data_IF_743057728360
#
_entry.id   IF_743057728360
#
_cell.length_a   1.000
_cell.length_b   1.000
_cell.length_c   1.000
_cell.angle_alpha   90.00
_cell.angle_beta   90.00
_cell.angle_gamma   90.00
#
_symmetry.space_group_name_H-M   'P 1'
#
loop_
_entity.id
_entity.type
_entity.pdbx_description
1 polymer ?
#
# COMPACT_ATOMS: atom_id res chain seq x y z
N UNK A 1 -34.67 -38.64 -4.31
CA UNK A 1 -33.81 -39.69 -3.51
C UNK A 1 -32.35 -38.55 -3.88
N UNK A 2 -32.17 -37.83 -3.23
CA UNK A 2 -30.99 -37.81 -2.20
C UNK A 2 -29.60 -38.01 -2.82
N UNK A 3 -28.44 -37.05 -2.84
CA UNK A 3 -28.13 -36.79 -1.35
C UNK A 3 -27.34 -35.27 -1.87
N UNK A 4 -27.48 -34.44 -0.84
CA UNK A 4 -26.39 -33.12 -0.43
C UNK A 4 -25.72 -33.29 0.39
N UNK A 5 -24.91 -32.72 -0.23
CA UNK A 5 -23.42 -32.98 0.57
C UNK A 5 -23.21 -31.66 0.91
N UNK A 6 -22.95 -31.36 2.30
CA UNK A 6 -23.09 -30.70 3.45
C UNK A 6 -21.92 -29.57 3.40
N UNK A 7 -22.79 -28.58 3.01
CA UNK A 7 -21.78 -27.50 3.22
C UNK A 7 -21.39 -27.33 4.65
N UNK A 8 -19.80 -27.47 5.71
CA UNK A 8 -19.97 -27.26 7.01
C UNK A 8 -19.82 -25.85 7.38
N UNK A 9 -21.23 -25.66 8.26
CA UNK A 9 -20.99 -24.14 9.13
C UNK A 9 -19.68 -24.01 9.82
N UNK A 10 -19.16 -23.01 9.47
CA UNK A 10 -18.04 -22.63 10.56
C UNK A 10 -18.82 -21.33 11.51
N UNK A 11 -18.43 -21.78 12.44
CA UNK A 11 -18.51 -20.77 13.99
C UNK A 11 -18.21 -19.06 13.24
N UNK A 12 -18.76 -18.33 13.65
CA UNK A 12 -18.24 -16.82 13.73
C UNK A 12 -16.97 -17.13 14.84
N UNK A 13 -16.18 -16.28 14.88
CA UNK A 13 -14.79 -15.97 15.41
C UNK A 13 -15.00 -15.23 16.09
N UNK A 14 -15.32 -15.13 17.55
CA UNK A 14 -15.59 -13.99 18.59
C UNK A 14 -13.84 -13.46 18.57
N UNK A 15 -13.64 -12.24 18.62
CA UNK A 15 -12.00 -11.83 18.94
C UNK A 15 -12.14 -10.37 18.70
N UNK A 16 -11.80 -9.95 19.62
CA UNK A 16 -11.42 -8.31 19.75
C UNK A 16 -10.90 -7.11 18.63
N UNK A 17 -11.50 -6.46 18.03
CA UNK A 17 -11.26 -5.55 16.81
C UNK A 17 -9.94 -4.82 16.73
N UNK A 18 -8.98 -5.11 17.42
CA UNK A 18 -7.85 -4.01 17.43
C UNK A 18 -6.99 -4.59 17.06
N UNK A 19 -6.49 -6.08 16.60
CA UNK A 19 -4.77 -6.57 16.60
C UNK A 19 -4.24 -7.55 15.22
N UNK A 20 -5.04 -7.13 14.02
CA UNK A 20 -4.38 -7.62 13.23
C UNK A 20 -4.44 -7.24 11.62
N UNK A 21 -3.05 -5.87 11.87
CA UNK A 21 -2.69 -5.90 10.63
C UNK A 21 -1.57 -7.04 10.49
N UNK A 22 -2.24 -7.42 8.86
CA UNK A 22 -1.64 -8.33 8.60
C UNK A 22 -0.02 -7.85 7.92
N UNK A 23 0.86 -8.39 8.08
CA UNK A 23 2.26 -7.40 7.88
C UNK A 23 3.22 -9.20 7.83
N UNK A 24 4.06 -8.51 6.66
CA UNK A 24 5.31 -9.42 6.15
C UNK A 24 6.17 -9.52 7.96
N UNK A 25 6.39 -10.34 8.30
CA UNK A 25 7.20 -11.25 9.83
C UNK A 25 7.67 -10.17 10.20
N UNK A 26 8.66 -9.65 9.43
CA UNK A 26 10.14 -9.01 9.89
C UNK A 26 9.83 -7.81 9.82
N UNK A 27 9.22 -6.79 8.90
CA UNK A 27 8.19 -5.84 9.46
C UNK A 27 7.36 -5.49 10.31
N UNK A 28 6.57 -6.54 11.09
CA UNK A 28 5.84 -6.52 12.09
C UNK A 28 7.23 -6.57 13.41
N UNK A 29 7.80 -7.30 13.22
CA UNK A 29 8.75 -7.06 14.57
C UNK A 29 9.17 -5.81 14.85
N UNK A 30 9.48 -5.09 13.55
CA UNK A 30 9.82 -3.57 13.92
C UNK A 30 8.90 -2.58 14.19
N UNK A 31 7.64 -2.64 13.48
CA UNK A 31 7.33 -1.09 12.98
C UNK A 31 5.14 -1.95 14.27
N UNK A 32 5.16 -3.37 14.25
CA UNK A 32 3.96 -3.33 15.39
C UNK A 32 3.79 -2.48 16.50
N UNK A 33 4.63 -2.55 17.21
CA UNK A 33 4.59 -1.30 18.65
C UNK A 33 4.01 -0.12 17.92
N UNK A 34 4.88 0.65 16.86
CA UNK A 34 4.39 1.82 16.32
C UNK A 34 3.24 2.16 15.55
N UNK A 35 2.37 1.31 15.15
CA UNK A 35 1.26 0.93 15.01
C UNK A 35 0.24 1.19 16.02
N UNK A 36 0.59 1.05 17.46
CA UNK A 36 0.03 0.81 18.43
C UNK A 36 -0.39 2.28 18.74
N UNK A 37 0.73 3.22 18.63
CA UNK A 37 0.75 4.82 18.95
C UNK A 37 -0.37 5.57 18.75
N UNK A 38 -0.63 6.49 19.73
CA UNK A 38 -1.92 7.37 19.74
C UNK A 38 -1.80 8.04 18.19
N UNK A 39 -0.81 8.36 18.05
CA UNK A 39 -1.11 9.10 16.15
C UNK A 39 -1.62 8.18 15.61
N UNK A 40 -1.16 7.15 15.62
CA UNK A 40 -1.79 5.96 14.57
C UNK A 40 -3.09 5.76 14.88
N UNK A 41 -3.54 5.45 15.87
CA UNK A 41 -5.02 5.05 16.82
C UNK A 41 -6.03 6.76 15.75
N UNK A 42 -5.28 7.76 15.99
CA UNK A 42 -5.79 9.09 15.56
C UNK A 42 -6.23 8.82 13.86
N UNK A 43 -4.79 8.57 13.02
CA UNK A 43 -5.02 8.48 11.95
C UNK A 43 -6.25 7.26 11.48
N UNK A 44 -6.00 5.92 12.37
CA UNK A 44 -7.08 4.79 11.93
C UNK A 44 -8.28 5.84 12.17
N UNK A 45 -8.71 6.36 13.40
CA UNK A 45 -10.09 6.89 13.36
C UNK A 45 -10.54 7.91 12.13
N UNK A 46 -9.50 9.34 11.74
CA UNK A 46 -9.64 9.69 10.79
C UNK A 46 -10.36 9.30 9.67
N UNK A 47 -9.18 7.52 8.91
CA UNK A 47 -9.38 7.21 7.91
C UNK A 47 -10.97 6.25 7.86
N UNK A 48 -11.04 6.13 9.28
CA UNK A 48 -12.36 5.37 9.11
C UNK A 48 -13.83 5.88 9.34
N UNK A 49 -13.41 7.35 9.71
CA UNK A 49 -14.37 8.18 9.76
C UNK A 49 -14.88 9.27 8.50
N UNK A 50 -13.74 8.84 7.47
CA UNK A 50 -13.83 9.52 5.95
C UNK A 50 -14.61 8.28 4.95
N UNK A 51 -14.05 7.23 5.51
CA UNK A 51 -15.09 6.08 4.93
C UNK A 51 -16.65 5.79 5.10
N UNK A 52 -16.75 5.79 6.30
CA UNK A 52 -18.46 6.04 6.88
C UNK A 52 -18.94 7.08 6.12
N UNK A 53 -17.97 8.58 5.83
CA UNK A 53 -19.05 9.44 5.41
C UNK A 53 -19.08 9.39 3.99
N UNK A 54 -18.56 8.11 2.88
CA UNK A 54 -18.62 8.33 2.14
C UNK A 54 -17.08 8.12 1.03
N UNK A 55 -16.52 8.77 1.71
CA UNK A 55 -14.92 8.83 1.30
C UNK A 55 -14.62 7.87 0.38
N UNK A 56 -14.04 7.82 -0.87
CA UNK A 56 -13.29 6.81 -1.34
C UNK A 56 -11.84 6.88 -1.22
N UNK A 57 -11.32 5.62 -0.72
CA UNK A 57 -9.98 6.09 -0.04
C UNK A 57 -9.50 5.58 -0.82
N UNK A 58 -8.22 5.51 -1.13
CA UNK A 58 -6.82 4.63 -2.26
C UNK A 58 -5.33 4.64 -1.28
N UNK A 59 -5.08 3.38 -1.34
CA UNK A 59 -5.45 2.13 -1.64
C UNK A 59 -6.40 1.48 -1.06
N UNK A 60 -7.15 0.15 -1.25
CA UNK A 60 -8.07 -0.27 -0.86
C UNK A 60 -7.33 -0.83 0.59
N UNK A 61 -7.72 -0.88 1.71
CA UNK A 61 -7.04 -1.13 2.80
C UNK A 61 -6.39 -2.14 3.59
N UNK A 62 -6.83 -3.25 2.24
CA UNK A 62 -5.83 -4.49 2.60
C UNK A 62 -4.52 -4.30 1.49
N UNK A 63 -4.47 -3.23 0.99
CA UNK A 63 -3.13 -2.63 0.33
C UNK A 63 -2.69 -1.55 0.92
N UNK A 64 -2.78 -0.68 1.82
CA UNK A 64 -1.97 0.01 2.09
C UNK A 64 -0.52 -0.13 2.43
N UNK A 65 -0.42 -1.51 3.01
CA UNK A 65 1.01 -1.84 3.19
C UNK A 65 1.80 -2.79 2.27
N UNK A 66 1.11 -2.90 1.12
CA UNK A 66 1.77 -3.74 -0.07
C UNK A 66 3.38 -3.84 0.02
N UNK A 67 3.38 -2.09 -0.21
CA UNK A 67 5.15 -2.08 -0.07
C UNK A 67 6.07 -2.70 0.52
N UNK A 68 5.61 -2.99 2.17
CA UNK A 68 6.05 -3.81 3.14
C UNK A 68 5.89 -5.35 3.06
N UNK A 69 4.80 -6.16 2.48
CA UNK A 69 4.64 -7.13 2.25
C UNK A 69 5.20 -7.79 0.82
N UNK A 70 5.46 -6.68 0.26
CA UNK A 70 6.26 -7.20 -1.04
C UNK A 70 7.63 -7.38 -1.15
N UNK A 71 8.26 -6.47 -0.11
CA UNK A 71 9.99 -6.24 0.14
C UNK A 71 9.97 -6.80 1.43
N UNK A 72 10.13 -8.33 1.61
CA UNK A 72 10.66 -8.05 2.88
C UNK A 72 11.89 -7.35 4.29
N UNK A 73 11.67 -7.14 4.93
CA UNK A 73 12.90 -5.96 5.83
C UNK A 73 14.23 -6.56 5.50
N UNK A 74 14.74 -7.91 5.65
CA UNK A 74 15.89 -8.23 5.39
C UNK A 74 16.47 -8.42 4.22
N UNK A 75 15.19 -8.43 3.07
CA UNK A 75 15.70 -8.13 1.64
C UNK A 75 15.71 -6.74 0.99
N UNK A 76 15.38 -5.68 1.90
CA UNK A 76 15.97 -4.20 1.09
C UNK A 76 17.08 -4.00 0.50
N UNK A 77 17.61 -3.33 -0.50
CA UNK A 77 18.32 -3.17 -1.00
C UNK A 77 18.65 -1.49 -1.57
N UNK A 78 17.50 -1.23 -1.76
CA UNK A 78 17.02 0.12 -2.58
C UNK A 78 15.62 0.75 -1.46
N UNK A 79 15.52 1.99 -1.51
CA UNK A 79 14.41 2.27 -0.66
C UNK A 79 14.50 3.73 -1.96
N UNK A 80 12.84 3.92 -2.35
CA UNK A 80 12.71 4.80 -3.40
C UNK A 80 10.90 5.39 -2.98
N UNK A 81 11.09 6.66 -2.63
CA UNK A 81 10.40 7.49 -1.63
C UNK A 81 9.12 8.25 -3.02
N UNK A 82 8.03 7.88 -3.08
CA UNK A 82 6.75 8.77 -3.18
C UNK A 82 5.91 9.50 -2.47
N UNK A 83 5.42 10.51 -2.95
CA UNK A 83 4.59 11.53 -2.30
C UNK A 83 3.70 11.16 -1.52
N UNK A 84 2.44 10.89 -2.28
CA UNK A 84 1.54 10.30 -1.72
C UNK A 84 0.81 8.99 -3.31
N UNK A 85 -0.23 7.98 -3.01
CA UNK A 85 -0.54 7.34 -3.71
C UNK A 85 -1.63 8.20 -5.00
N UNK A 86 -1.73 7.07 -5.95
CA UNK A 86 -2.70 7.99 -6.99
C UNK A 86 -3.80 7.75 -6.46
N UNK A 87 -4.55 9.31 -6.90
CA UNK A 87 -5.85 9.17 -6.72
C UNK A 87 -7.29 8.87 -7.22
N UNK A 88 -6.82 8.58 -8.55
CA UNK A 88 -7.85 7.26 -9.24
C UNK A 88 -8.36 6.49 -9.34
N UNK A 89 -9.31 6.07 -9.49
CA UNK A 89 -9.83 4.82 -9.20
C UNK A 89 -9.01 3.56 -9.58
N UNK A 90 -8.86 2.57 -8.89
CA UNK A 90 -8.15 1.12 -9.56
C UNK A 90 -6.62 1.62 -9.89
N UNK A 91 -5.63 2.96 -9.69
CA UNK A 91 -4.58 3.25 -10.06
C UNK A 91 -3.31 2.73 -9.11
N UNK A 92 -3.86 3.06 -7.75
CA UNK A 92 -3.38 2.95 -6.79
C UNK A 92 -3.14 1.34 -5.82
N UNK A 93 -2.13 0.47 -5.46
CA UNK A 93 -2.40 -0.53 -5.30
C UNK A 93 -1.23 -1.05 -4.19
N UNK A 94 -0.73 0.68 -3.74
CA UNK A 94 0.37 0.19 -2.20
C UNK A 94 1.53 0.22 -2.79
N UNK A 95 2.03 0.29 -4.03
CA UNK A 95 3.74 0.29 -4.01
C UNK A 95 3.80 1.67 -5.06
N UNK A 96 4.67 2.97 -4.40
CA UNK A 96 4.56 4.24 -4.95
C UNK A 96 5.00 3.81 -6.95
N UNK A 97 4.83 4.83 -7.18
CA UNK A 97 4.42 4.85 -8.51
C UNK A 97 4.14 3.83 -9.44
N UNK A 98 3.57 2.75 -9.08
CA UNK A 98 3.38 2.00 -9.51
C UNK A 98 1.83 1.43 -10.11
N UNK A 99 1.12 1.16 -11.00
CA UNK A 99 -0.12 0.81 -11.18
C UNK A 99 -0.43 -0.84 -11.66
N UNK A 100 -1.28 -1.35 -11.53
CA UNK A 100 -1.61 -2.23 -11.77
C UNK A 100 -1.37 -2.80 -13.61
N UNK A 101 -1.63 -4.21 -14.03
CA UNK A 101 -1.52 -4.60 -15.13
C UNK A 101 -2.72 -4.03 -15.67
N UNK A 102 -2.99 -3.98 -16.97
CA UNK A 102 -4.13 -2.74 -17.69
C UNK A 102 -4.43 -1.68 -17.16
N UNK A 103 -4.00 -1.14 -16.31
CA UNK A 103 -4.01 0.73 -16.29
C UNK A 103 -3.31 1.48 -16.78
N UNK A 104 -3.23 2.28 -17.71
CA UNK A 104 -2.60 3.26 -18.30
C UNK A 104 -1.48 3.71 -17.59
N UNK A 105 -0.42 3.73 -18.27
CA UNK A 105 1.17 3.96 -17.54
C UNK A 105 0.72 5.73 -17.34
N UNK A 106 0.84 6.05 -15.50
CA UNK A 106 0.99 7.73 -15.63
C UNK A 106 1.94 8.50 -15.84
N UNK A 107 1.69 9.75 -16.27
CA UNK A 107 2.84 10.11 -16.70
C UNK A 107 4.38 10.31 -15.46
N UNK A 108 4.31 10.30 -14.47
CA UNK A 108 5.86 10.11 -13.59
C UNK A 108 6.41 8.83 -13.64
N UNK A 109 5.47 8.13 -13.68
CA UNK A 109 6.40 6.57 -14.41
C UNK A 109 6.84 6.35 -15.57
N UNK A 110 6.13 7.27 -16.66
CA UNK A 110 6.35 7.79 -18.29
C UNK A 110 7.81 7.86 -18.07
N UNK A 111 8.03 8.87 -16.92
CA UNK A 111 9.21 9.49 -16.65
C UNK A 111 10.42 8.89 -16.48
N UNK A 112 9.78 8.27 -15.01
CA UNK A 112 10.90 7.15 -14.71
C UNK A 112 11.33 6.35 -16.14
N UNK A 113 10.62 5.50 -16.52
CA UNK A 113 11.11 4.66 -17.78
C UNK A 113 11.72 5.56 -18.75
N UNK A 114 11.69 6.63 -19.08
CA UNK A 114 12.33 7.42 -20.25
C UNK A 114 13.59 7.60 -19.66
N UNK A 115 13.82 7.69 -17.93
CA UNK A 115 15.08 7.75 -17.82
C UNK A 115 15.58 6.52 -17.62
N UNK A 116 15.18 5.77 -17.29
CA UNK A 116 15.97 4.15 -17.33
C UNK A 116 16.29 3.78 -18.90
N UNK A 117 15.63 4.43 -19.69
CA UNK A 117 15.94 3.96 -20.84
C UNK A 117 17.20 5.31 -21.51
N UNK A 118 17.02 5.98 -20.88
CA UNK A 118 18.02 7.31 -21.47
C UNK A 118 19.69 6.80 -20.99
N UNK A 119 19.38 6.51 -19.14
CA UNK A 119 20.79 6.70 -18.60
C UNK A 119 21.39 4.59 -18.71
N UNK A 120 20.24 3.95 -18.92
CA UNK A 120 20.93 2.36 -18.65
C UNK A 120 20.54 1.66 -20.17
N UNK A 121 19.93 2.30 -21.82
CA UNK A 121 19.33 1.53 -22.48
C UNK A 121 18.73 0.40 -22.14
N UNK A 122 17.95 0.69 -21.19
CA UNK A 122 16.46 -0.28 -20.69
C UNK A 122 15.47 -0.13 -21.64
N UNK A 123 15.00 -0.48 -22.24
CA UNK A 123 13.29 -0.70 -22.95
C UNK A 123 12.22 -0.58 -21.85
N UNK A 124 11.72 0.83 -22.14
CA UNK A 124 10.28 0.99 -21.18
C UNK A 124 9.49 0.02 -21.21
N UNK A 125 9.01 -1.04 -20.35
CA UNK A 125 7.87 -1.88 -20.47
C UNK A 125 6.55 -1.61 -21.01
N UNK A 126 5.58 -2.09 -21.83
CA UNK A 126 4.14 -2.04 -21.92
C UNK A 126 2.96 -1.75 -20.77
N UNK A 127 3.28 -1.94 -19.52
CA UNK A 127 2.67 -1.89 -18.56
C UNK A 127 3.13 -0.72 -17.15
N UNK A 128 2.64 -0.62 -16.19
CA UNK A 128 3.14 0.32 -15.25
C UNK A 128 3.16 -0.57 -13.64
N UNK A 129 3.11 -2.10 -14.02
CA UNK A 129 3.18 -2.93 -12.67
C UNK A 129 4.67 -3.09 -12.16
N UNK A 130 5.01 -2.44 -10.98
CA UNK A 130 6.24 -2.77 -10.57
C UNK A 130 6.48 -3.60 -9.22
N UNK A 131 5.92 -4.71 -9.06
CA UNK A 131 6.02 -5.51 -8.36
C UNK A 131 7.10 -6.33 -8.35
N UNK A 132 7.85 -6.71 -9.68
CA UNK A 132 8.84 -7.41 -10.00
C UNK A 132 10.08 -6.58 -9.15
N UNK A 133 10.35 -5.30 -9.40
CA UNK A 133 11.16 -4.16 -8.67
C UNK A 133 11.20 -4.74 -6.65
N UNK A 134 9.80 -4.78 -6.57
CA UNK A 134 9.65 -4.80 -5.04
C UNK A 134 10.54 -6.82 -4.57
N UNK A 135 10.23 -7.24 -5.40
CA UNK A 135 10.54 -8.76 -5.45
C UNK A 135 12.11 -8.81 -5.09
N UNK A 136 12.69 -7.67 -6.02
CA UNK A 136 14.25 -7.69 -6.09
C UNK A 136 15.07 -6.66 -5.18
N UNK A 137 14.25 -6.78 -4.08
CA UNK A 137 15.02 -5.53 -3.11
C UNK A 137 14.46 -3.82 -3.15
N UNK A 138 13.85 -3.67 -3.80
CA UNK A 138 13.57 -2.03 -4.28
C UNK A 138 11.78 -1.97 -3.26
N UNK A 139 12.24 -1.18 -2.14
CA UNK A 139 11.23 -0.75 -1.23
C UNK A 139 10.40 0.59 -2.27
N UNK A 140 9.57 0.13 -2.48
CA UNK A 140 8.67 1.53 -3.22
C UNK A 140 7.41 1.64 -2.16
N UNK A 141 8.10 2.58 -1.28
CA UNK A 141 7.07 3.29 -0.09
C UNK A 141 6.64 5.06 -0.43
N UNK A 142 5.59 5.42 -0.40
CA UNK A 142 4.54 6.79 -0.23
C UNK A 142 5.21 7.30 1.14
N UNK A 143 5.53 8.66 1.21
CA UNK A 143 5.74 9.48 2.58
C UNK A 143 4.29 9.18 3.16
N UNK A 144 2.79 9.63 2.76
CA UNK A 144 1.90 9.32 2.63
C UNK A 144 1.15 8.33 2.18
N UNK A 145 0.75 7.15 2.94
CA UNK A 145 0.20 5.53 2.69
C UNK A 145 -1.09 5.75 1.97
N UNK A 146 -2.39 6.48 2.27
CA UNK A 146 -3.28 6.80 1.72
C UNK A 146 -3.52 8.15 1.27
N UNK A 147 -4.99 8.43 0.55
CA UNK A 147 -5.76 9.35 -0.19
C UNK A 147 -6.84 9.49 -0.84
N UNK A 148 -7.82 10.35 -0.26
CA UNK A 148 -8.92 10.21 -0.77
C UNK A 148 -8.89 10.96 -2.38
N UNK A 149 -10.04 9.57 -2.97
CA UNK A 149 -10.43 10.04 -4.47
C UNK A 149 -10.77 11.45 -4.69
N UNK A 150 -9.88 11.51 -6.28
CA UNK A 150 -9.89 13.11 -6.20
C UNK A 150 -9.36 14.22 -5.74
N UNK A 151 -8.67 13.56 -4.69
CA UNK A 151 -7.96 15.08 -3.72
C UNK A 151 -6.84 14.04 -3.33
N UNK A 152 -5.68 14.54 -4.17
CA UNK A 152 -4.04 15.09 -4.16
C UNK A 152 -3.50 15.17 -2.91
N UNK A 153 -2.99 14.40 -1.94
CA UNK A 153 -2.34 15.05 -0.89
C UNK A 153 -3.09 15.23 0.76
N UNK A 154 -4.75 15.02 0.36
CA UNK A 154 -5.79 14.84 1.17
C UNK A 154 -5.32 14.99 2.78
N UNK A 155 -4.17 13.49 2.78
CA UNK A 155 -3.57 12.79 3.95
C UNK A 155 -2.65 13.23 4.42
N UNK A 156 -2.11 14.46 3.87
CA UNK A 156 -1.44 14.75 4.50
C UNK A 156 -1.02 15.28 5.91
N UNK A 157 -0.25 15.55 7.47
CA UNK A 157 -0.14 15.65 7.97
C UNK A 157 -1.09 15.26 8.90
N UNK A 158 -1.77 13.67 8.86
CA UNK A 158 -3.02 13.17 9.18
C UNK A 158 -1.84 12.26 10.23
N UNK A 159 -0.90 11.45 9.93
CA UNK A 159 0.20 10.86 11.03
C UNK A 159 0.86 9.60 9.97
N UNK A 160 0.72 9.97 8.85
CA UNK A 160 1.27 8.72 7.97
C UNK A 160 2.99 9.18 7.92
N UNK A 161 3.49 10.47 7.89
CA UNK A 161 4.62 11.16 7.85
C UNK A 161 5.49 10.52 8.87
N UNK A 162 5.20 10.71 10.03
CA UNK A 162 5.91 9.92 11.08
C UNK A 162 6.01 8.55 11.28
N UNK A 163 5.09 7.86 10.47
CA UNK A 163 5.31 6.55 10.64
C UNK A 163 6.00 5.97 9.77
N UNK A 164 5.96 6.45 8.33
CA UNK A 164 7.28 6.67 7.19
C UNK A 164 8.62 7.01 7.74
N UNK A 165 8.48 7.64 8.43
CA UNK A 165 10.03 8.06 8.82
C UNK A 165 10.56 6.83 10.09
N UNK A 166 9.59 6.67 10.37
CA UNK A 166 9.98 5.29 11.48
C UNK A 166 10.64 4.09 10.66
N UNK A 167 9.91 3.78 9.13
CA UNK A 167 10.09 2.76 8.74
C UNK A 167 11.43 3.02 7.71
N UNK A 168 11.98 4.10 7.71
CA UNK A 168 13.17 4.35 6.71
C UNK A 168 14.09 4.46 7.49
#
# INVERSE_FOLDING_TARGET
MTDAAAAGDRPPREGGDGDRVRLEPGWKARIGEYLKRDDMQALRTFLRDRMQKGAHVFPPPAQIFSALDATPFDQVKVVILGQDPYHGFGQAHGLCFSVQHGTAVPPSLVNIYKELQRDLGIAPPAHGCLTHWAEQGVLLLNAVLTVEEGKAGAHQGKGWEGFTDHVV
#
